data_IF_069871608515
#
_entry.id   IF_069871608515
#
_cell.length_a   1.000
_cell.length_b   1.000
_cell.length_c   1.000
_cell.angle_alpha   90.00
_cell.angle_beta   90.00
_cell.angle_gamma   90.00
#
_symmetry.space_group_name_H-M   'P 1'
#
loop_
_entity.id
_entity.type
_entity.pdbx_description
1 polymer ?
#
# COMPACT_ATOMS: atom_id res chain seq x y z
N UNK A 1 14.85 17.48 7.36
CA UNK A 1 15.11 16.33 6.55
C UNK A 1 14.20 15.92 5.98
N UNK A 2 14.19 15.68 4.32
CA UNK A 2 12.51 15.31 4.11
C UNK A 2 12.95 13.64 3.19
N UNK A 3 12.10 13.02 3.68
CA UNK A 3 12.36 11.62 3.11
C UNK A 3 11.06 11.42 1.71
N UNK A 4 12.11 11.52 0.73
CA UNK A 4 10.74 10.83 -0.10
C UNK A 4 11.13 9.52 -0.93
N UNK A 5 9.76 8.85 -1.06
CA UNK A 5 9.71 7.58 -1.55
C UNK A 5 9.19 6.93 -2.74
N UNK A 6 9.89 6.76 -3.88
CA UNK A 6 9.42 6.49 -4.84
C UNK A 6 9.98 5.50 -5.95
N UNK A 7 9.30 4.16 -6.15
CA UNK A 7 9.56 3.27 -6.50
C UNK A 7 10.53 2.68 -7.67
N UNK A 8 10.91 4.03 -8.71
CA UNK A 8 11.67 4.10 -9.98
C UNK A 8 10.56 3.63 -10.89
N UNK A 9 9.25 3.46 -10.79
CA UNK A 9 8.57 2.27 -11.64
C UNK A 9 7.98 3.05 -13.35
N UNK A 10 8.60 4.28 -13.24
CA UNK A 10 8.52 4.78 -14.23
C UNK A 10 9.38 5.70 -14.30
N UNK A 11 10.97 5.78 -15.10
CA UNK A 11 12.04 6.43 -15.25
C UNK A 11 11.81 7.78 -15.07
N UNK A 12 10.96 8.22 -15.94
CA UNK A 12 10.79 9.76 -16.47
C UNK A 12 10.18 10.50 -15.60
N UNK A 13 9.05 9.94 -14.88
CA UNK A 13 8.64 10.40 -13.60
C UNK A 13 9.49 10.59 -12.07
N UNK A 14 10.25 9.40 -11.61
CA UNK A 14 11.25 9.64 -11.10
C UNK A 14 12.21 10.75 -11.36
N UNK A 15 12.55 10.85 -12.42
CA UNK A 15 13.04 11.84 -12.82
C UNK A 15 12.78 13.31 -12.86
N UNK A 16 11.64 13.46 -13.66
CA UNK A 16 11.27 14.91 -12.73
C UNK A 16 11.01 15.33 -11.68
N UNK A 17 10.39 14.31 -10.57
CA UNK A 17 10.56 14.36 -9.28
C UNK A 17 11.62 14.57 -8.53
N UNK A 18 12.87 13.97 -9.00
CA UNK A 18 14.19 14.59 -8.53
C UNK A 18 14.98 15.61 -8.73
N UNK A 19 14.14 16.48 -10.10
CA UNK A 19 14.46 17.60 -10.50
C UNK A 19 13.84 18.95 -10.30
N UNK A 20 13.08 18.43 -10.21
CA UNK A 20 11.63 19.56 -9.28
C UNK A 20 12.19 19.54 -7.41
N UNK A 21 12.21 18.71 -7.17
CA UNK A 21 12.69 18.63 -5.45
C UNK A 21 14.05 18.75 -5.50
N UNK A 22 15.37 18.86 -6.19
CA UNK A 22 16.07 19.72 -6.11
C UNK A 22 16.51 20.98 -6.65
N UNK A 23 15.38 21.47 -7.20
CA UNK A 23 15.10 23.11 -7.70
C UNK A 23 14.88 23.59 -6.54
N UNK A 24 14.01 22.98 -5.24
CA UNK A 24 12.88 23.77 -4.95
C UNK A 24 13.79 23.51 -3.23
N UNK A 25 14.92 22.56 -2.96
CA UNK A 25 14.98 22.55 -1.78
C UNK A 25 16.88 22.54 -1.62
N UNK A 26 17.30 22.57 -0.54
CA UNK A 26 19.06 22.39 -0.65
C UNK A 26 19.39 20.87 -0.94
N UNK A 27 19.99 20.31 -1.35
CA UNK A 27 20.74 19.23 -1.17
C UNK A 27 20.93 18.34 -0.33
N UNK A 28 21.77 18.93 0.72
CA UNK A 28 21.48 18.61 1.69
C UNK A 28 19.76 18.24 2.61
N UNK A 29 18.97 18.86 2.33
CA UNK A 29 17.50 18.64 3.06
C UNK A 29 16.74 17.65 2.76
N UNK A 30 17.26 16.81 1.34
CA UNK A 30 16.78 16.16 0.57
C UNK A 30 17.19 14.44 1.20
N UNK A 31 17.06 13.67 1.68
CA UNK A 31 17.40 12.41 1.66
C UNK A 31 16.24 11.16 0.56
N UNK A 32 16.72 10.89 -0.41
CA UNK A 32 15.96 9.91 -1.12
C UNK A 32 16.55 8.79 -0.89
N UNK A 33 15.39 7.47 -0.32
CA UNK A 33 16.07 6.38 -0.19
C UNK A 33 15.09 5.83 -1.39
N UNK A 34 15.54 4.52 -1.63
CA UNK A 34 14.78 3.64 -2.65
C UNK A 34 14.10 2.75 -1.72
N UNK A 35 13.14 2.86 -2.73
CA UNK A 35 11.62 1.85 -1.65
C UNK A 35 11.32 1.70 -2.84
N UNK A 36 12.11 -0.05 -2.34
CA UNK A 36 11.97 -1.20 -3.52
C UNK A 36 11.14 -1.57 -1.89
N UNK A 37 10.02 -2.83 -2.98
CA UNK A 37 8.76 -3.97 -2.91
C UNK A 37 9.37 -4.49 -1.66
N UNK A 38 10.46 -4.75 -1.74
CA UNK A 38 11.28 -6.01 -1.29
C UNK A 38 11.41 -5.41 0.58
N UNK A 39 11.57 -3.62 0.69
CA UNK A 39 12.47 -3.28 1.51
C UNK A 39 11.11 -2.75 2.57
N UNK A 40 9.96 -3.24 2.53
CA UNK A 40 8.66 -2.57 3.32
C UNK A 40 7.74 -3.81 2.76
N UNK A 41 8.03 -5.15 2.98
CA UNK A 41 7.38 -6.26 2.72
C UNK A 41 6.81 -6.60 4.52
N UNK A 42 7.06 -6.01 5.63
CA UNK A 42 6.66 -6.43 6.87
C UNK A 42 5.39 -5.65 6.83
N UNK A 43 5.49 -4.18 6.19
CA UNK A 43 4.47 -3.15 6.16
C UNK A 43 3.53 -3.62 5.40
N UNK A 44 3.72 -3.58 4.20
CA UNK A 44 2.75 -4.26 3.23
C UNK A 44 1.91 -5.62 3.76
N UNK A 45 2.45 -6.83 4.13
CA UNK A 45 1.74 -7.46 5.07
C UNK A 45 0.56 -6.94 6.14
N UNK A 46 1.12 -6.51 7.07
CA UNK A 46 0.65 -5.80 8.00
C UNK A 46 -0.65 -4.95 7.71
N UNK A 47 -0.35 -3.83 6.37
CA UNK A 47 -1.25 -3.23 5.67
C UNK A 47 -2.60 -3.74 5.31
N UNK A 48 -2.26 -5.44 4.14
CA UNK A 48 -3.04 -5.98 3.88
C UNK A 48 -3.71 -6.52 5.20
N UNK A 49 -2.96 -7.18 6.43
CA UNK A 49 -3.44 -7.72 7.21
C UNK A 49 -5.26 -6.90 8.06
N UNK A 50 -4.64 -5.59 8.00
CA UNK A 50 -5.28 -4.89 8.40
C UNK A 50 -6.65 -4.27 7.57
N UNK A 51 -6.34 -4.59 6.31
CA UNK A 51 -6.80 -4.11 5.68
C UNK A 51 -8.15 -5.39 5.34
N UNK A 52 -7.80 -6.36 5.27
CA UNK A 52 -8.87 -7.59 5.00
C UNK A 52 -9.55 -7.62 6.33
N UNK A 53 -8.86 -7.31 7.62
CA UNK A 53 -9.96 -7.49 8.39
C UNK A 53 -11.15 -6.17 9.00
N UNK A 54 -10.51 -5.24 8.41
CA UNK A 54 -11.66 -3.83 8.38
C UNK A 54 -12.69 -4.27 6.98
N UNK A 55 -12.68 -4.66 5.69
CA UNK A 55 -13.10 -5.14 4.52
C UNK A 55 -14.21 -6.39 5.43
N UNK A 56 -13.74 -7.47 6.29
CA UNK A 56 -14.77 -8.19 6.93
C UNK A 56 -15.80 -7.54 7.88
N UNK A 57 -15.58 -6.25 8.75
CA UNK A 57 -16.45 -5.36 9.30
C UNK A 57 -17.00 -4.86 8.62
N UNK A 58 -16.85 -3.95 7.32
CA UNK A 58 -17.77 -2.90 6.45
C UNK A 58 -18.56 -4.20 5.82
N UNK A 59 -18.37 -5.56 5.09
CA UNK A 59 -19.10 -6.34 4.76
C UNK A 59 -20.57 -6.80 6.01
N UNK A 60 -20.07 -7.16 7.20
CA UNK A 60 -20.44 -7.24 8.19
C UNK A 60 -21.95 -6.26 8.35
N UNK A 61 -21.48 -5.17 8.57
CA UNK A 61 -21.86 -3.61 8.26
C UNK A 61 -23.08 -3.43 7.35
N UNK A 62 -22.53 -4.47 6.04
CA UNK A 62 -23.31 -3.62 4.51
C UNK A 62 -22.36 -2.07 4.29
N UNK A 63 -21.27 -1.90 4.89
CA UNK A 63 -20.33 -0.49 4.51
C UNK A 63 -19.62 -0.48 3.60
N UNK A 64 -19.43 -1.83 3.06
CA UNK A 64 -18.24 -1.72 2.13
C UNK A 64 -18.72 -0.74 0.56
N UNK A 65 -17.06 -0.08 0.06
CA UNK A 65 -17.97 0.94 -0.65
C UNK A 65 -17.49 -0.12 -2.67
N UNK A 66 -17.89 0.45 -3.45
CA UNK A 66 -17.36 0.44 -4.82
C UNK A 66 -15.52 -0.59 -5.10
N UNK A 67 -14.97 0.31 -4.29
CA UNK A 67 -13.29 -0.02 -4.03
C UNK A 67 -13.06 -1.28 -3.35
N UNK A 68 -14.36 -1.71 -2.26
CA UNK A 68 -13.89 -2.95 -1.67
C UNK A 68 -14.55 -3.95 -2.30
N UNK A 69 -15.37 -3.74 -3.47
CA UNK A 69 -15.91 -4.86 -4.27
C UNK A 69 -15.19 -5.18 -5.60
N UNK A 70 -14.64 -4.07 -6.09
CA UNK A 70 -13.20 -4.52 -6.90
C UNK A 70 -12.15 -4.72 -6.74
N UNK A 71 -11.96 -4.95 -5.57
CA UNK A 71 -10.80 -5.72 -5.36
C UNK A 71 -11.01 -6.85 -4.70
N UNK A 72 -11.78 -6.93 -3.61
CA UNK A 72 -12.23 -8.00 -2.97
C UNK A 72 -13.30 -8.66 -3.70
N UNK A 73 -14.33 -8.48 -4.47
CA UNK A 73 -15.79 -9.01 -5.25
C UNK A 73 -16.70 -8.90 -3.76
N UNK A 74 -17.22 -10.70 -3.65
CA UNK A 74 -18.41 -10.26 -3.49
C UNK A 74 -18.21 -10.79 -2.05
N UNK A 75 -18.47 -10.71 -0.70
CA UNK A 75 -18.46 -11.20 0.66
C UNK A 75 -18.30 -12.58 0.47
N UNK A 76 -18.87 -13.38 -0.28
CA UNK A 76 -18.65 -14.79 -0.32
C UNK A 76 -17.21 -15.28 -0.55
N UNK A 77 -16.85 -14.43 -2.13
CA UNK A 77 -15.36 -14.46 -2.67
C UNK A 77 -14.57 -14.05 -1.55
N UNK A 78 -14.70 -12.81 -1.07
CA UNK A 78 -13.80 -12.56 -0.11
C UNK A 78 -13.27 -13.36 1.05
N UNK A 79 -14.42 -13.86 1.99
CA UNK A 79 -14.46 -14.92 2.78
C UNK A 79 -13.45 -16.07 2.36
N UNK A 80 -13.54 -16.59 1.16
CA UNK A 80 -12.79 -17.78 0.50
C UNK A 80 -11.57 -17.69 0.43
N UNK A 81 -10.96 -16.32 -0.70
CA UNK A 81 -10.40 -16.25 -0.98
C UNK A 81 -9.43 -15.29 -0.36
N UNK A 82 -9.49 -14.22 1.06
CA UNK A 82 -8.62 -13.55 1.66
C UNK A 82 -8.82 -13.81 2.75
N UNK A 83 -10.07 -13.71 3.82
CA UNK A 83 -10.06 -13.53 5.00
C UNK A 83 -10.03 -14.82 5.79
N UNK A 84 -10.50 -15.92 5.62
CA UNK A 84 -10.04 -17.27 5.88
C UNK A 84 -8.08 -18.07 5.58
N UNK A 85 -7.87 -17.72 4.35
CA UNK A 85 -6.22 -17.38 4.07
C UNK A 85 -5.52 -16.67 5.42
N UNK A 86 -5.81 -15.36 5.43
CA UNK A 86 -5.43 -14.57 6.37
C UNK A 86 -5.30 -14.98 7.48
N UNK A 87 -6.48 -15.45 8.12
CA UNK A 87 -6.69 -15.91 9.47
C UNK A 87 -6.05 -17.28 9.99
N UNK A 88 -6.05 -18.09 8.96
CA UNK A 88 -5.46 -19.30 9.06
C UNK A 88 -3.96 -18.98 9.40
N UNK A 89 -2.95 -17.35 8.88
CA UNK A 89 -1.56 -16.85 9.24
C UNK A 89 -1.59 -16.24 11.03
N UNK A 90 -2.66 -16.19 10.75
CA UNK A 90 -2.83 -15.45 12.55
C UNK A 90 -2.37 -16.33 13.61
N UNK A 91 -0.69 -16.10 13.89
CA UNK A 91 -0.13 -16.58 15.07
C UNK A 91 -1.15 -16.86 16.44
#
# INVERSE_FOLDING_TARGET
MIKVYYDNGQQIVANALKTSISYALSKEAVVYRDAQPKDYRLEQAADLMCTVELTALKFDKGTETATDRKIFKNRRDFRKNYLKILRRKQF
#
